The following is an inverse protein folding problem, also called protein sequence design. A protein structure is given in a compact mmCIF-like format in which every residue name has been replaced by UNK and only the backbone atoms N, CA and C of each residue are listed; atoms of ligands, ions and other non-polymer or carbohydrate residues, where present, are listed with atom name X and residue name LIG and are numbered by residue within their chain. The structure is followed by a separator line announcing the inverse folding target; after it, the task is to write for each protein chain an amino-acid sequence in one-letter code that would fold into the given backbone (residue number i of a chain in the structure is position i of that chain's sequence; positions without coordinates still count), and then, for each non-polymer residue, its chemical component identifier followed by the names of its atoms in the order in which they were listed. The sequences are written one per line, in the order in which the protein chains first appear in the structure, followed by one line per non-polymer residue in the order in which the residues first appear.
data_IF_518550545229
#
_entry.id   IF_518550545229
#
_cell.length_a   1.000
_cell.length_b   1.000
_cell.length_c   1.000
_cell.angle_alpha   90.00
_cell.angle_beta   90.00
_cell.angle_gamma   90.00
#
_symmetry.space_group_name_H-M   'P 1'
#
loop_
_entity.id
_entity.type
_entity.pdbx_description
1 polymer ?
#
# COMPACT_ATOMS: atom_id res chain seq x y z
N UNK A 1 -18.14 -5.34 28.60
CA UNK A 1 -17.62 -6.95 27.77
C UNK A 1 -17.32 -6.35 26.33
N UNK A 2 -16.65 -5.54 25.93
CA UNK A 2 -16.59 -5.46 24.19
C UNK A 2 -15.85 -6.52 23.86
N UNK A 3 -16.90 -7.19 22.64
CA UNK A 3 -16.34 -8.36 22.21
C UNK A 3 -14.82 -7.80 21.22
N UNK A 4 -13.39 -8.49 21.24
CA UNK A 4 -12.79 -8.24 20.15
C UNK A 4 -13.39 -8.66 18.87
N UNK A 5 -13.78 -8.21 17.54
CA UNK A 5 -14.24 -8.95 16.53
C UNK A 5 -12.77 -8.54 15.79
N UNK A 6 -12.45 -10.46 15.30
CA UNK A 6 -11.16 -10.90 15.08
C UNK A 6 -11.38 -9.82 13.20
N UNK A 7 -10.26 -9.61 12.93
CA UNK A 7 -10.94 -8.73 11.70
C UNK A 7 -10.75 -9.71 10.61
N UNK A 8 -11.94 -10.00 10.02
CA UNK A 8 -11.77 -10.26 8.21
C UNK A 8 -11.06 -9.80 7.52
N UNK A 9 -10.80 -10.51 6.62
CA UNK A 9 -9.50 -9.95 5.57
C UNK A 9 -9.91 -8.62 5.25
N UNK A 10 -8.95 -7.56 5.76
CA UNK A 10 -9.21 -6.17 5.37
C UNK A 10 -8.55 -5.78 4.19
N UNK A 11 -9.73 -5.58 3.12
CA UNK A 11 -9.93 -5.69 1.88
C UNK A 11 -10.02 -4.19 1.53
N UNK A 12 -9.13 -3.56 0.84
CA UNK A 12 -9.08 -1.94 0.65
C UNK A 12 -8.79 -1.47 -1.45
N UNK A 13 -9.80 -1.41 -2.04
CA UNK A 13 -9.01 -0.41 -3.21
C UNK A 13 -7.94 -0.07 -3.41
N UNK A 14 -7.24 -0.29 -3.68
CA UNK A 14 -5.45 0.32 -3.77
C UNK A 14 -5.79 2.05 -4.45
N UNK A 15 -6.53 2.03 -5.52
CA UNK A 15 -6.37 2.64 -6.34
C UNK A 15 -7.16 4.43 -5.63
N UNK A 16 -8.05 3.91 -4.38
CA UNK A 16 -9.01 5.06 -4.43
C UNK A 16 -8.84 5.47 -2.36
N UNK A 17 -7.96 4.02 -2.13
CA UNK A 17 -7.93 3.63 -0.50
C UNK A 17 -6.61 3.94 -0.29
N UNK A 18 -5.43 3.82 -1.10
CA UNK A 18 -4.07 3.52 -0.46
C UNK A 18 -3.33 4.80 -1.53
N UNK A 19 -3.22 5.07 -2.46
CA UNK A 19 -2.98 6.26 -3.17
C UNK A 19 -3.03 7.46 -2.72
N UNK A 20 -2.26 8.90 -2.73
CA UNK A 20 -2.22 9.40 -2.52
C UNK A 20 -2.17 9.88 -0.67
N UNK A 21 -2.29 8.84 -0.10
CA UNK A 21 -2.13 8.75 1.51
C UNK A 21 -0.81 9.40 1.90
N UNK A 22 -1.14 10.20 2.99
CA UNK A 22 -0.13 10.68 3.34
C UNK A 22 0.66 9.56 4.35
N UNK A 23 2.22 9.07 4.25
CA UNK A 23 3.05 8.47 4.86
C UNK A 23 3.14 9.83 6.29
N UNK A 24 3.05 8.65 7.49
CA UNK A 24 3.69 9.32 8.52
C UNK A 24 4.73 8.68 9.37
N UNK A 25 5.75 9.19 9.75
CA UNK A 25 7.02 8.63 10.60
C UNK A 25 6.55 8.38 11.65
N UNK A 26 7.84 7.62 12.75
CA UNK A 26 7.13 7.31 14.07
C UNK A 26 7.35 8.16 14.89
N UNK A 27 7.40 9.41 14.86
CA UNK A 27 7.12 10.48 15.41
C UNK A 27 6.47 11.44 15.07
N UNK A 28 5.24 10.65 13.94
CA UNK A 28 4.09 11.27 13.66
C UNK A 28 4.23 13.20 13.05
N UNK A 29 5.39 12.77 12.01
CA UNK A 29 5.74 13.81 11.14
C UNK A 29 5.44 13.29 9.40
N UNK A 30 5.18 14.53 8.95
CA UNK A 30 5.04 14.19 7.59
C UNK A 30 6.45 13.64 7.04
N UNK A 31 6.45 12.24 6.50
CA UNK A 31 7.22 11.31 5.38
C UNK A 31 6.79 11.81 4.26
N UNK A 32 6.02 12.06 3.44
CA UNK A 32 5.38 11.95 2.25
C UNK A 32 3.67 11.49 2.02
N UNK A 33 4.12 11.18 0.94
CA UNK A 33 2.75 10.32 0.22
C UNK A 33 2.83 9.17 -0.15
N UNK A 34 1.52 8.04 -0.45
CA UNK A 34 1.52 7.02 -1.34
C UNK A 34 1.30 7.60 -2.77
N UNK A 35 2.45 7.36 -3.76
CA UNK A 35 2.70 7.93 -5.47
C UNK A 35 2.18 6.77 -6.00
N UNK A 36 2.80 5.57 -5.96
CA UNK A 36 2.91 4.15 -6.52
C UNK A 36 3.48 3.40 -5.50
N UNK A 37 3.12 1.73 -6.16
CA UNK A 37 2.90 0.60 -5.41
C UNK A 37 4.18 0.08 -6.25
N UNK A 38 5.17 -0.94 -5.83
CA UNK A 38 6.13 -1.93 -6.39
C UNK A 38 5.36 -3.38 -6.25
N UNK A 39 5.04 -4.16 -7.35
CA UNK A 39 4.87 -5.21 -7.68
C UNK A 39 5.61 -6.68 -8.47
N UNK A 40 5.27 -7.60 -7.44
CA UNK A 40 6.29 -8.83 -7.62
C UNK A 40 4.79 -9.72 -8.18
N UNK A 41 5.40 -10.39 -9.27
CA UNK A 41 4.80 -11.30 -9.52
C UNK A 41 5.80 -12.74 -9.81
N UNK A 42 4.26 -13.66 -8.73
CA UNK A 42 4.41 -15.24 -8.59
C UNK A 42 5.12 -16.04 -9.64
N UNK A 43 6.46 -16.67 -9.48
CA UNK A 43 6.94 -17.20 -10.76
C UNK A 43 6.11 -18.14 -11.48
N UNK A 44 5.92 -18.39 -12.92
CA UNK A 44 5.07 -19.49 -13.10
C UNK A 44 3.54 -19.18 -13.27
N UNK A 45 3.34 -19.44 -14.97
CA UNK A 45 1.99 -18.92 -15.09
C UNK A 45 1.28 -17.74 -15.44
N UNK A 46 1.57 -17.16 -16.84
CA UNK A 46 0.71 -15.76 -17.18
C UNK A 46 -0.79 -16.80 -17.42
N UNK A 47 -1.65 -15.61 -16.94
CA UNK A 47 -3.12 -16.55 -17.85
C UNK A 47 -4.40 -16.36 -16.22
N UNK A 48 -5.20 -17.20 -17.05
CA UNK A 48 -6.22 -17.38 -16.20
C UNK A 48 -6.10 -18.71 -15.07
N UNK A 49 -6.05 -18.14 -13.25
CA UNK A 49 -5.86 -19.08 -12.50
C UNK A 49 -4.04 -18.85 -12.22
N UNK A 50 -3.70 -17.74 -12.69
CA UNK A 50 -2.27 -17.28 -12.07
C UNK A 50 -2.48 -16.78 -10.86
N UNK A 51 -1.45 -17.03 -9.67
CA UNK A 51 -1.49 -15.93 -8.66
C UNK A 51 -1.18 -14.72 -8.64
N UNK A 52 -2.18 -14.51 -8.26
CA UNK A 52 -1.92 -12.67 -8.24
C UNK A 52 -0.86 -11.86 -7.95
N UNK A 53 -0.23 -11.04 -8.43
CA UNK A 53 0.95 -10.19 -7.53
C UNK A 53 0.65 -9.76 -6.17
N UNK A 54 1.64 -9.45 -6.09
CA UNK A 54 2.00 -9.19 -4.53
C UNK A 54 2.21 -7.58 -4.08
N UNK A 55 2.19 -6.35 -3.38
CA UNK A 55 2.87 -5.36 -2.91
C UNK A 55 3.82 -6.14 -2.42
N UNK A 56 5.00 -5.64 -3.13
CA UNK A 56 6.59 -5.43 -2.33
C UNK A 56 7.19 -4.09 -1.44
N UNK A 57 6.75 -2.98 -2.55
CA UNK A 57 6.99 -2.06 -1.47
C UNK A 57 6.28 -0.82 -2.14
N UNK A 58 5.98 0.27 -1.08
CA UNK A 58 5.31 1.40 -1.45
C UNK A 58 6.56 2.59 -1.98
N UNK A 59 5.69 3.00 -2.66
CA UNK A 59 6.68 4.17 -3.72
C UNK A 59 6.20 5.53 -3.36
N UNK A 60 7.13 6.86 -2.92
CA UNK A 60 7.22 8.00 -3.19
C UNK A 60 7.99 8.58 -3.70
N UNK A 61 7.38 9.32 -4.54
CA UNK A 61 8.40 10.48 -5.37
C UNK A 61 8.78 11.58 -4.68
N UNK A 62 10.26 11.95 -5.18
CA UNK A 62 10.75 13.36 -4.76
C UNK A 62 10.02 14.89 -4.15
N UNK A 63 8.79 14.97 -5.24
CA UNK A 63 8.00 15.68 -4.49
C UNK A 63 7.38 15.33 -3.05
N UNK A 64 7.42 14.32 -2.70
CA UNK A 64 6.79 13.87 -1.25
C UNK A 64 7.68 14.84 -0.22
N UNK A 65 9.34 15.23 -0.61
CA UNK A 65 10.24 15.60 0.41
C UNK A 65 10.39 16.99 0.18
N UNK A 66 9.90 17.46 -1.08
CA UNK A 66 10.35 18.66 -1.14
C UNK A 66 9.40 19.88 -0.43
N UNK A 67 9.74 20.39 0.51
CA UNK A 67 9.57 21.85 1.23
C UNK A 67 8.94 22.46 -0.44
N UNK A 68 8.20 23.01 0.18
CA UNK A 68 7.25 24.44 -0.58
C UNK A 68 7.90 25.48 -0.28
#
# INVERSE_FOLDING_TARGET
MVKEVEPGPFVIDAGLSLLDRQLVDKDGMLAGKVDDLELTFPAGVTGPGAEPPVVTAVLSGPGALAGR
#
